data_IF_000225303424
#
_entry.id   IF_000225303424
#
_cell.length_a   1.000
_cell.length_b   1.000
_cell.length_c   1.000
_cell.angle_alpha   90.00
_cell.angle_beta   90.00
_cell.angle_gamma   90.00
#
_symmetry.space_group_name_H-M   'P 1'
#
loop_
_entity.id
_entity.type
_entity.pdbx_description
1 polymer ?
#
# COMPACT_ATOMS: atom_id res chain seq x y z
N UNK A 1 -15.29 93.84 -6.90
CA UNK A 1 -14.52 93.34 -8.38
C UNK A 1 -15.11 92.22 -9.02
N UNK A 2 -16.39 91.72 -9.20
CA UNK A 2 -16.56 92.04 -10.95
C UNK A 2 -15.72 91.43 -11.56
N UNK A 3 -16.02 90.01 -12.01
CA UNK A 3 -16.65 89.62 -13.26
C UNK A 3 -16.37 88.53 -13.51
N UNK A 4 -17.66 87.55 -13.66
CA UNK A 4 -18.47 86.87 -14.83
C UNK A 4 -17.20 85.65 -16.02
N UNK A 5 -17.75 84.47 -16.13
CA UNK A 5 -18.76 83.76 -16.25
C UNK A 5 -18.83 82.41 -16.99
N UNK A 6 -19.41 81.54 -16.76
CA UNK A 6 -19.95 80.28 -17.80
C UNK A 6 -18.55 79.35 -18.31
N UNK A 7 -18.85 77.63 -18.65
CA UNK A 7 -19.95 77.18 -19.36
C UNK A 7 -19.62 75.57 -18.61
N UNK A 8 -20.72 74.93 -19.40
CA UNK A 8 -20.83 73.84 -18.85
C UNK A 8 -20.17 72.77 -19.43
N UNK A 9 -19.63 71.34 -18.87
CA UNK A 9 -19.54 70.12 -19.89
C UNK A 9 -19.81 69.07 -18.68
N UNK A 10 -21.35 68.29 -19.07
CA UNK A 10 -21.41 67.37 -18.29
C UNK A 10 -20.61 65.81 -19.24
N UNK A 11 -18.87 65.39 -19.11
CA UNK A 11 -18.96 64.40 -19.64
C UNK A 11 -19.53 63.00 -18.98
N UNK A 12 -20.36 62.21 -19.75
CA UNK A 12 -20.37 60.92 -19.29
C UNK A 12 -19.36 60.00 -19.76
N UNK A 13 -19.01 59.67 -18.84
CA UNK A 13 -17.59 58.49 -18.79
C UNK A 13 -18.32 57.41 -18.50
N UNK A 14 -18.98 56.76 -19.49
CA UNK A 14 -19.03 54.95 -19.81
C UNK A 14 -17.92 54.54 -19.31
N UNK A 15 -17.44 54.27 -18.29
CA UNK A 15 -17.03 53.16 -17.55
C UNK A 15 -17.19 52.05 -18.44
N UNK A 16 -16.53 51.98 -19.55
CA UNK A 16 -16.29 50.18 -20.02
C UNK A 16 -15.64 48.98 -19.09
N UNK A 17 -16.88 48.48 -18.33
CA UNK A 17 -15.94 47.24 -17.22
C UNK A 17 -15.49 46.61 -18.55
N UNK A 18 -14.10 46.39 -18.93
CA UNK A 18 -13.78 45.42 -19.21
C UNK A 18 -13.03 44.87 -18.15
N UNK A 19 -14.12 43.83 -18.22
CA UNK A 19 -13.83 42.20 -17.43
C UNK A 19 -12.36 42.03 -17.89
N UNK A 20 -11.30 41.95 -16.70
CA UNK A 20 -10.23 41.53 -16.55
C UNK A 20 -10.58 40.03 -16.19
N UNK A 21 -10.37 38.68 -17.52
CA UNK A 21 -10.38 37.89 -17.10
C UNK A 21 -9.31 37.74 -16.18
N UNK A 22 -9.59 36.96 -14.86
CA UNK A 22 -8.98 36.69 -13.86
C UNK A 22 -7.81 35.59 -14.79
N UNK A 23 -7.22 35.51 -15.30
CA UNK A 23 -6.27 34.33 -15.78
C UNK A 23 -6.67 32.95 -14.82
N UNK A 24 -7.52 31.92 -15.58
CA UNK A 24 -7.53 30.94 -15.10
C UNK A 24 -6.81 29.88 -14.48
N UNK A 25 -6.98 29.57 -13.04
CA UNK A 25 -5.85 29.01 -12.26
C UNK A 25 -4.36 28.72 -13.40
N UNK A 26 -3.62 29.37 -12.55
CA UNK A 26 -1.99 28.52 -12.92
C UNK A 26 -1.63 27.79 -12.05
N UNK A 27 -2.09 26.19 -12.41
CA UNK A 27 -2.07 25.04 -12.07
C UNK A 27 -0.33 25.07 -11.28
N UNK A 28 -0.60 25.36 -10.52
CA UNK A 28 1.01 25.13 -9.63
C UNK A 28 1.60 24.29 -10.54
N UNK A 29 3.27 24.46 -10.90
CA UNK A 29 3.81 23.79 -11.62
C UNK A 29 4.57 22.79 -10.42
N UNK A 30 4.41 21.57 -10.44
CA UNK A 30 5.11 21.20 -9.05
C UNK A 30 6.85 20.45 -9.56
N UNK A 31 7.52 20.66 -9.70
CA UNK A 31 8.99 20.66 -10.07
C UNK A 31 9.02 19.08 -9.96
N UNK A 32 9.06 18.61 -10.60
CA UNK A 32 8.95 16.97 -11.50
C UNK A 32 9.83 16.09 -11.49
N UNK A 33 11.20 16.35 -11.12
CA UNK A 33 12.73 15.92 -11.23
C UNK A 33 12.91 14.29 -11.39
N UNK A 34 13.92 13.86 -12.41
CA UNK A 34 14.96 12.74 -12.07
C UNK A 34 16.73 13.23 -11.54
N UNK A 35 16.81 12.14 -11.06
CA UNK A 35 17.93 12.51 -10.50
C UNK A 35 18.80 10.74 -10.92
N UNK A 36 19.69 10.78 -11.73
CA UNK A 36 21.02 9.73 -11.48
C UNK A 36 22.04 9.51 -11.11
N UNK A 37 22.56 8.61 -10.08
CA UNK A 37 22.79 8.27 -9.45
C UNK A 37 25.08 7.52 -10.01
N UNK A 38 24.33 7.82 -11.18
CA UNK A 38 26.04 7.09 -11.82
C UNK A 38 26.25 8.47 -12.58
N UNK A 39 25.53 9.23 -12.52
CA UNK A 39 25.96 10.85 -13.42
C UNK A 39 25.88 11.67 -12.65
N UNK A 40 25.22 11.97 -11.56
CA UNK A 40 24.76 13.19 -10.54
C UNK A 40 23.69 13.93 -11.75
N UNK A 41 23.43 14.03 -12.75
CA UNK A 41 22.58 14.44 -13.72
C UNK A 41 21.40 14.46 -12.47
N UNK A 42 20.33 15.82 -12.35
CA UNK A 42 19.34 15.99 -12.69
C UNK A 42 18.53 16.92 -13.42
N UNK A 43 17.37 16.20 -14.00
CA UNK A 43 16.49 17.01 -15.10
C UNK A 43 14.94 16.86 -14.27
N UNK A 44 14.11 18.39 -14.55
CA UNK A 44 13.20 18.77 -14.28
C UNK A 44 12.02 18.46 -15.82
N UNK A 45 10.51 18.48 -15.02
CA UNK A 45 9.94 17.80 -15.99
C UNK A 45 8.27 18.85 -15.62
N UNK A 46 7.51 19.20 -16.71
CA UNK A 46 6.46 19.82 -16.10
C UNK A 46 5.17 18.89 -15.52
N UNK A 47 5.57 17.83 -15.40
CA UNK A 47 4.41 16.61 -14.77
C UNK A 47 5.26 15.62 -14.44
N UNK A 48 4.51 14.95 -13.17
CA UNK A 48 4.77 13.34 -12.11
C UNK A 48 4.97 12.25 -13.99
N UNK A 49 3.96 12.22 -14.48
CA UNK A 49 3.94 11.51 -15.96
C UNK A 49 5.04 11.50 -16.74
N UNK A 50 5.20 12.74 -17.10
CA UNK A 50 6.90 13.29 -18.31
C UNK A 50 8.07 12.90 -17.21
N UNK A 51 8.46 13.02 -15.99
CA UNK A 51 9.71 12.44 -15.44
C UNK A 51 9.41 10.91 -15.02
N UNK A 52 8.50 10.44 -15.07
CA UNK A 52 8.61 9.24 -14.53
C UNK A 52 8.89 8.04 -15.99
N UNK A 53 8.16 8.79 -16.78
CA UNK A 53 8.37 8.38 -18.52
C UNK A 53 9.87 8.19 -18.79
N UNK A 54 10.46 9.77 -18.65
CA UNK A 54 11.98 9.96 -18.67
C UNK A 54 12.53 8.86 -18.23
N UNK A 55 12.31 8.96 -16.53
CA UNK A 55 13.70 7.91 -15.93
C UNK A 55 13.48 6.12 -16.54
N UNK A 56 12.03 6.08 -16.43
CA UNK A 56 11.88 4.53 -17.05
C UNK A 56 12.51 4.23 -18.56
N UNK A 57 12.88 5.04 -19.31
CA UNK A 57 13.09 4.90 -20.47
C UNK A 57 15.26 4.84 -20.14
N UNK A 58 15.14 5.87 -19.54
CA UNK A 58 17.03 6.26 -18.87
C UNK A 58 17.14 7.47 -19.54
N UNK A 59 16.72 8.14 -20.09
CA UNK A 59 16.78 9.51 -20.99
C UNK A 59 17.51 10.67 -19.67
N UNK A 60 17.35 10.43 -18.45
CA UNK A 60 17.93 11.18 -17.50
C UNK A 60 19.41 10.76 -17.33
N UNK A 61 19.79 9.52 -17.36
CA UNK A 61 21.23 9.08 -16.94
C UNK A 61 21.73 7.70 -17.70
N UNK A 62 22.37 6.77 -16.91
CA UNK A 62 22.97 5.61 -17.30
C UNK A 62 21.96 4.69 -16.97
N UNK A 63 21.22 4.95 -15.80
CA UNK A 63 19.90 3.86 -15.52
C UNK A 63 18.82 4.16 -15.77
N UNK A 64 18.10 3.18 -16.13
CA UNK A 64 16.25 3.55 -16.04
C UNK A 64 15.64 2.72 -14.58
N UNK A 65 16.24 2.40 -13.96
CA UNK A 65 16.07 1.37 -12.61
C UNK A 65 15.12 2.89 -11.36
N UNK A 66 14.17 3.00 -11.23
CA UNK A 66 14.32 4.16 -10.16
C UNK A 66 14.12 3.51 -8.74
N UNK A 67 15.10 3.61 -7.96
CA UNK A 67 15.60 3.13 -6.62
C UNK A 67 14.64 4.60 -5.61
N UNK A 68 14.40 5.45 -5.59
CA UNK A 68 13.72 5.88 -4.76
C UNK A 68 13.20 7.34 -5.45
N UNK A 69 11.90 7.90 -4.74
CA UNK A 69 11.33 8.64 -5.16
C UNK A 69 11.29 9.43 -4.04
N UNK A 70 11.80 11.19 -3.90
CA UNK A 70 12.08 12.02 -2.66
C UNK A 70 10.60 12.83 -2.94
N UNK A 71 9.42 13.24 -1.82
CA UNK A 71 9.14 14.26 -2.30
C UNK A 71 8.85 15.55 -1.54
N UNK A 72 8.29 16.49 -1.79
CA UNK A 72 8.70 18.17 -1.35
C UNK A 72 7.52 17.80 0.15
N UNK A 73 6.32 17.31 -0.30
CA UNK A 73 5.62 17.24 0.99
C UNK A 73 5.33 15.83 1.99
N UNK A 74 4.74 16.34 2.78
CA UNK A 74 4.29 14.67 3.29
C UNK A 74 3.38 13.58 3.02
N UNK A 75 2.94 12.51 3.34
CA UNK A 75 2.42 11.29 2.82
C UNK A 75 2.83 11.30 1.28
N UNK A 76 3.87 11.62 0.72
CA UNK A 76 4.50 11.62 -0.56
C UNK A 76 3.74 12.21 -1.97
N UNK A 77 3.08 13.81 -1.22
CA UNK A 77 2.72 14.73 -1.87
C UNK A 77 3.51 15.57 -2.47
N UNK A 78 3.06 16.61 -3.13
CA UNK A 78 3.78 17.65 -4.38
C UNK A 78 4.42 16.98 -4.80
N UNK A 79 5.22 18.45 -5.48
CA UNK A 79 6.46 17.83 -6.06
C UNK A 79 7.68 16.27 -5.59
N UNK A 80 8.39 16.01 -7.16
CA UNK A 80 8.75 15.10 -6.42
C UNK A 80 10.36 14.54 -7.41
N UNK A 81 11.79 13.98 -7.05
CA UNK A 81 12.63 13.68 -7.71
C UNK A 81 12.42 11.96 -7.40
N UNK A 82 12.52 11.34 -8.96
CA UNK A 82 12.75 10.18 -9.17
C UNK A 82 14.09 9.95 -9.39
N UNK A 83 14.83 8.86 -8.36
CA UNK A 83 16.20 9.19 -8.38
C UNK A 83 16.41 7.33 -9.03
N UNK A 84 16.64 7.60 -10.00
CA UNK A 84 17.79 6.24 -10.65
C UNK A 84 18.97 6.14 -10.46
N UNK A 85 19.03 4.35 -10.57
CA UNK A 85 20.15 3.65 -9.70
C UNK A 85 20.09 1.96 -10.23
N UNK A 86 21.30 1.36 -10.12
CA UNK A 86 21.09 -0.24 -9.72
C UNK A 86 20.21 -0.73 -8.86
N UNK A 87 19.91 -1.53 -8.59
CA UNK A 87 19.26 -2.14 -7.27
C UNK A 87 20.60 -2.63 -6.32
N UNK A 88 20.24 -2.05 -5.50
CA UNK A 88 21.09 -2.05 -4.09
C UNK A 88 21.47 -3.29 -3.38
N UNK A 89 22.84 -3.27 -3.68
CA UNK A 89 23.38 -4.64 -3.22
C UNK A 89 24.71 -4.46 -2.25
N UNK A 90 24.99 -5.67 -1.52
CA UNK A 90 25.79 -5.45 -0.22
C UNK A 90 27.23 -4.95 -0.94
N UNK A 91 27.27 -4.45 0.28
CA UNK A 91 29.20 -3.31 -0.18
C UNK A 91 29.04 -2.32 -1.33
N UNK A 92 28.19 -2.32 -2.10
CA UNK A 92 28.32 -0.69 -3.07
C UNK A 92 27.13 0.61 -2.40
N UNK A 93 27.26 1.91 -2.17
CA UNK A 93 26.59 2.90 -2.32
C UNK A 93 26.80 3.32 -3.55
N UNK A 94 25.08 3.88 -3.62
CA UNK A 94 25.12 5.25 -4.89
C UNK A 94 24.50 6.58 -4.17
N UNK A 95 24.91 7.68 -4.89
CA UNK A 95 24.91 8.80 -4.55
C UNK A 95 24.49 9.95 -5.28
N UNK A 96 23.55 10.94 -4.59
CA UNK A 96 23.63 12.17 -5.08
C UNK A 96 24.13 13.41 -4.19
N UNK A 97 25.36 13.48 -5.06
CA UNK A 97 26.06 14.35 -4.13
C UNK A 97 25.11 15.80 -4.11
N UNK A 98 24.55 16.66 -4.57
CA UNK A 98 23.92 17.68 -4.22
C UNK A 98 22.66 17.51 -5.12
N UNK A 99 21.30 17.93 -4.22
CA UNK A 99 20.25 17.77 -5.08
C UNK A 99 19.47 19.03 -5.78
N UNK A 100 20.27 20.09 -5.76
CA UNK A 100 20.39 21.41 -6.46
C UNK A 100 19.03 22.08 -6.50
N UNK A 101 18.20 22.25 -7.06
CA UNK A 101 16.95 23.33 -7.03
C UNK A 101 15.91 22.50 -5.71
N UNK A 102 16.47 21.07 -5.17
CA UNK A 102 15.35 20.58 -4.17
C UNK A 102 16.36 20.64 -3.25
N UNK A 103 17.10 21.24 -2.90
CA UNK A 103 17.56 21.30 -1.88
C UNK A 103 16.53 21.94 -0.59
N UNK A 104 17.11 21.76 0.23
CA UNK A 104 16.17 21.89 1.58
C UNK A 104 14.57 22.04 1.34
N UNK A 105 13.76 20.70 0.54
CA UNK A 105 12.32 20.59 0.32
C UNK A 105 12.02 19.30 0.24
N UNK A 106 12.76 18.47 1.29
CA UNK A 106 12.10 16.73 0.97
C UNK A 106 11.38 16.82 2.43
N UNK A 107 10.60 16.29 2.61
CA UNK A 107 9.27 16.16 3.53
C UNK A 107 9.27 14.48 3.93
N UNK A 108 8.93 13.58 2.44
CA UNK A 108 8.66 12.42 2.57
C UNK A 108 9.13 11.75 1.25
N UNK A 109 9.84 10.05 1.31
CA UNK A 109 9.97 9.31 0.59
C UNK A 109 9.85 8.13 0.19
N UNK A 110 10.09 7.24 -0.33
CA UNK A 110 9.98 6.18 -1.06
C UNK A 110 11.50 5.51 -1.28
N UNK A 111 11.52 4.16 -1.47
CA UNK A 111 12.95 3.73 -2.12
C UNK A 111 12.22 2.28 -2.08
N UNK A 112 12.99 1.64 -3.46
CA UNK A 112 12.84 0.11 -3.62
C UNK A 112 13.51 -0.31 -4.20
N UNK A 113 13.91 -1.79 -4.67
CA UNK A 113 15.35 -2.34 -4.95
C UNK A 113 16.15 -2.71 -3.48
N UNK A 114 15.88 -2.70 -2.63
CA UNK A 114 16.38 -2.66 -1.01
C UNK A 114 17.83 -1.82 -1.13
N UNK A 115 16.88 -0.18 -1.64
CA UNK A 115 18.56 0.70 -1.71
C UNK A 115 17.79 1.41 -0.20
N UNK A 116 18.38 1.43 0.68
CA UNK A 116 18.08 2.41 1.82
C UNK A 116 18.96 3.35 2.32
N UNK A 117 17.54 4.34 2.79
CA UNK A 117 18.46 6.28 2.50
C UNK A 117 19.37 6.35 3.77
N UNK A 118 20.33 7.17 3.68
CA UNK A 118 21.05 7.78 4.44
C UNK A 118 20.78 9.66 4.00
N UNK A 119 20.31 10.47 4.32
CA UNK A 119 20.05 11.89 3.70
C UNK A 119 20.67 12.48 4.88
N UNK A 120 21.36 13.26 4.28
CA UNK A 120 22.66 14.55 4.71
C UNK A 120 21.98 15.96 4.41
N UNK A 121 22.28 16.73 5.64
CA UNK A 121 21.74 18.59 5.87
C UNK A 121 22.69 18.99 4.52
N UNK A 122 23.61 18.56 4.01
CA UNK A 122 24.68 19.35 2.91
C UNK A 122 25.16 18.71 2.21
N UNK A 123 25.57 19.30 1.06
CA UNK A 123 25.74 18.79 -0.02
C UNK A 123 27.42 18.17 0.19
N UNK A 124 27.83 17.23 -0.45
CA UNK A 124 28.70 15.76 -0.58
C UNK A 124 28.60 14.90 0.90
N UNK A 125 27.58 14.87 0.91
CA UNK A 125 27.23 13.95 2.68
C UNK A 125 27.72 14.41 3.45
N UNK A 126 27.80 15.92 3.87
CA UNK A 126 28.27 16.91 4.83
C UNK A 126 27.15 17.02 6.52
N UNK A 127 27.82 17.38 7.18
CA UNK A 127 26.36 17.75 8.29
C UNK A 127 25.46 16.63 8.98
N UNK A 128 24.77 17.54 10.21
CA UNK A 128 23.82 15.97 10.24
C UNK A 128 22.87 15.15 9.20
N UNK A 129 23.19 13.99 9.61
CA UNK A 129 22.68 13.05 8.84
C UNK A 129 21.35 12.25 9.60
N UNK A 130 20.33 11.64 9.22
CA UNK A 130 19.75 10.89 9.09
C UNK A 130 19.48 9.73 8.16
N UNK A 131 19.70 8.59 9.14
CA UNK A 131 19.35 6.78 8.52
C UNK A 131 18.06 6.65 8.98
N UNK A 132 17.66 5.76 7.99
CA UNK A 132 16.08 5.77 7.96
C UNK A 132 15.40 4.12 7.75
N UNK A 133 15.34 3.59 9.11
CA UNK A 133 15.26 2.18 9.34
C UNK A 133 13.82 1.02 8.71
N UNK A 134 13.60 1.71 7.49
CA UNK A 134 12.82 1.23 6.84
C UNK A 134 12.49 1.96 5.50
N UNK A 135 12.33 1.21 4.26
CA UNK A 135 12.36 1.89 3.18
C UNK A 135 11.56 2.93 2.37
N UNK A 136 10.97 2.90 3.44
CA UNK A 136 9.70 4.43 3.35
C UNK A 136 8.81 5.06 4.29
N UNK A 137 9.31 6.52 3.99
CA UNK A 137 8.49 7.68 5.15
C UNK A 137 7.44 8.32 4.87
N UNK A 138 6.63 8.37 4.95
CA UNK A 138 5.71 9.73 4.92
C UNK A 138 5.86 11.02 5.14
N UNK A 139 7.26 10.48 6.26
CA UNK A 139 7.31 12.31 7.09
C UNK A 139 8.82 12.34 7.58
N UNK A 140 9.50 12.83 7.06
CA UNK A 140 11.10 13.12 7.81
C UNK A 140 11.46 13.15 9.25
N UNK A 141 10.11 14.23 9.71
CA UNK A 141 9.87 14.52 11.37
C UNK A 141 11.12 15.49 11.03
N UNK A 142 10.57 16.35 12.51
CA UNK A 142 11.66 17.97 12.78
C UNK A 142 12.89 17.38 12.61
N UNK A 143 13.64 16.67 12.36
CA UNK A 143 15.04 17.02 12.26
C UNK A 143 15.34 16.65 10.88
N UNK A 144 15.14 16.40 9.93
CA UNK A 144 15.63 16.18 8.23
C UNK A 144 14.26 16.82 7.17
N UNK A 145 13.01 17.45 7.61
CA UNK A 145 12.25 17.89 7.00
C UNK A 145 12.69 19.12 6.45
N UNK A 146 12.76 19.65 4.93
CA UNK A 146 13.32 20.39 4.37
C UNK A 146 14.57 21.00 5.04
N UNK A 147 15.59 19.60 5.07
CA UNK A 147 16.78 20.47 5.39
C UNK A 147 17.67 19.61 4.71
N UNK A 148 17.39 18.76 3.73
CA UNK A 148 18.17 17.78 3.17
C UNK A 148 18.61 17.81 1.87
N UNK A 149 19.86 18.10 1.57
CA UNK A 149 21.21 18.38 0.21
C UNK A 149 21.51 17.46 0.02
N UNK A 150 21.70 15.99 0.33
CA UNK A 150 22.19 14.97 -0.35
C UNK A 150 21.91 13.63 0.21
N UNK A 151 21.98 12.79 -0.22
CA UNK A 151 21.67 11.04 -0.30
C UNK A 151 22.37 10.54 -0.99
N UNK A 152 23.13 8.95 -0.08
CA UNK A 152 23.38 8.06 -0.07
C UNK A 152 22.36 6.83 0.22
N UNK A 153 22.37 5.67 -1.19
CA UNK A 153 21.69 4.71 -1.20
C UNK A 153 22.83 3.71 -0.81
N UNK A 154 22.30 3.02 0.27
CA UNK A 154 22.86 1.40 0.40
C UNK A 154 22.36 0.46 0.58
N UNK A 155 22.61 -0.72 0.92
CA UNK A 155 22.02 -2.01 0.98
C UNK A 155 21.16 -1.92 2.17
N UNK A 156 20.05 -1.76 2.52
CA UNK A 156 19.71 -2.23 3.93
C UNK A 156 18.77 -2.99 3.95
N UNK A 157 18.19 -3.72 4.98
CA UNK A 157 17.33 -4.73 5.47
C UNK A 157 15.74 -4.27 4.37
N UNK A 158 15.23 -5.43 4.17
CA UNK A 158 14.14 -5.39 3.72
C UNK A 158 13.50 -5.72 5.27
N UNK A 159 11.92 -5.21 4.92
CA UNK A 159 11.11 -5.51 6.28
C UNK A 159 10.79 -6.88 6.53
N UNK A 160 10.87 -7.67 5.53
CA UNK A 160 10.75 -8.95 5.87
C UNK A 160 11.60 -9.74 6.47
N UNK A 161 12.95 -9.17 6.06
CA UNK A 161 14.41 -9.67 6.30
C UNK A 161 14.48 -9.41 7.94
N UNK A 162 14.08 -8.01 8.34
CA UNK A 162 14.18 -8.11 9.83
C UNK A 162 12.61 -8.18 10.66
N UNK A 163 11.95 -8.69 9.71
CA UNK A 163 10.74 -9.83 11.04
C UNK A 163 11.05 -11.08 10.55
N UNK A 164 11.79 -11.43 9.35
CA UNK A 164 12.25 -12.90 9.74
C UNK A 164 13.15 -13.22 10.88
N UNK A 165 13.97 -12.28 11.09
CA UNK A 165 15.21 -12.42 12.25
C UNK A 165 14.42 -11.98 13.37
N UNK A 166 13.01 -11.55 13.97
CA UNK A 166 12.81 -10.97 14.82
C UNK A 166 12.21 -12.45 15.63
N UNK A 167 12.80 -12.22 17.21
CA UNK A 167 12.57 -13.48 17.76
C UNK A 167 13.36 -14.77 17.58
N UNK A 168 14.54 -14.80 16.52
CA UNK A 168 15.39 -15.47 16.42
C UNK A 168 16.85 -15.63 15.98
N UNK A 169 16.98 -14.46 15.48
CA UNK A 169 18.43 -13.88 15.10
C UNK A 169 18.05 -12.73 16.17
N UNK A 170 17.21 -12.29 16.78
CA UNK A 170 17.67 -10.98 17.25
C UNK A 170 17.62 -11.13 19.20
N UNK A 171 18.38 -10.39 19.83
CA UNK A 171 18.06 -10.38 21.45
C UNK A 171 17.00 -10.09 21.69
N UNK A 172 16.29 -8.63 21.40
CA UNK A 172 14.98 -8.80 21.49
C UNK A 172 14.27 -8.26 20.11
N UNK A 173 12.73 -8.66 20.17
CA UNK A 173 11.61 -8.45 19.18
C UNK A 173 10.80 -7.94 19.80
N UNK A 174 9.96 -6.36 19.62
CA UNK A 174 8.97 -6.07 20.68
C UNK A 174 7.88 -5.95 19.39
N UNK A 175 6.71 -6.57 19.11
CA UNK A 175 6.04 -5.66 18.97
C UNK A 175 4.75 -4.72 18.91
N UNK A 176 4.66 -3.24 18.65
CA UNK A 176 3.67 -2.83 19.56
C UNK A 176 2.30 -2.44 18.41
N UNK A 177 1.11 -2.61 19.00
CA UNK A 177 -0.23 -2.72 17.85
C UNK A 177 -1.14 -1.11 19.14
N UNK A 178 -0.31 0.26 18.36
CA UNK A 178 -1.14 1.26 18.34
C UNK A 178 -2.85 1.49 17.98
N UNK A 179 -2.86 0.94 16.72
CA UNK A 179 -4.27 1.31 16.25
C UNK A 179 -4.78 0.09 15.70
N UNK A 180 -6.16 0.12 16.29
CA UNK A 180 -7.05 -0.77 15.85
C UNK A 180 -8.80 -0.18 15.02
N UNK A 181 -8.30 -0.53 13.68
CA UNK A 181 -9.17 -0.12 12.57
C UNK A 181 -10.85 -0.59 12.99
N UNK A 182 -11.95 -0.53 11.86
CA UNK A 182 -12.84 -0.53 12.27
C UNK A 182 -13.38 -2.38 11.51
N UNK A 183 -14.32 -2.41 12.17
CA UNK A 183 -14.89 -4.02 11.39
C UNK A 183 -15.24 -3.78 10.03
N UNK A 184 -15.24 -4.45 9.28
CA UNK A 184 -15.53 -4.62 8.29
C UNK A 184 -15.97 -5.88 7.40
N UNK A 185 -17.10 -6.07 6.63
CA UNK A 185 -17.25 -7.58 5.84
C UNK A 185 -15.72 -7.61 4.75
N UNK A 186 -15.43 -9.14 4.97
CA UNK A 186 -14.41 -9.29 3.85
C UNK A 186 -14.55 -9.61 2.61
N UNK A 187 -14.21 -10.29 1.58
CA UNK A 187 -14.43 -10.86 0.32
C UNK A 187 -15.52 -11.70 0.41
N UNK A 188 -16.43 -12.34 -0.38
CA UNK A 188 -17.39 -13.26 -0.28
C UNK A 188 -16.61 -14.36 -1.42
N UNK A 189 -16.49 -15.46 -0.51
CA UNK A 189 -16.25 -17.05 -0.68
C UNK A 189 -17.05 -17.58 -0.70
N UNK A 190 -16.68 -19.14 -2.15
CA UNK A 190 -17.92 -19.69 -2.16
C UNK A 190 -17.10 -20.95 -0.90
N UNK A 191 -18.27 -21.51 -0.16
CA UNK A 191 -18.28 -22.73 0.74
C UNK A 191 -18.24 -23.86 0.43
N UNK A 192 -19.19 -24.41 -0.15
CA UNK A 192 -19.68 -25.38 -1.12
C UNK A 192 -20.91 -25.41 -2.21
N UNK A 193 -20.80 -25.62 -3.17
CA UNK A 193 -21.60 -25.91 -4.50
C UNK A 193 -22.41 -27.24 -4.73
N UNK A 194 -23.90 -27.65 -5.35
CA UNK A 194 -24.59 -28.25 -5.25
C UNK A 194 -25.12 -28.12 -6.62
N UNK A 195 -25.04 -29.09 -7.28
CA UNK A 195 -25.61 -29.58 -8.80
C UNK A 195 -26.65 -30.52 -8.72
N UNK A 196 -28.37 -30.40 -9.38
CA UNK A 196 -29.53 -31.33 -9.07
C UNK A 196 -29.56 -31.65 -11.03
N UNK A 197 -28.63 -32.57 -11.36
CA UNK A 197 -28.94 -33.34 -12.15
C UNK A 197 -30.30 -34.44 -12.17
N UNK A 198 -30.82 -34.68 -11.43
CA UNK A 198 -31.97 -35.34 -11.22
C UNK A 198 -33.24 -34.71 -11.78
N UNK A 199 -34.96 -35.60 -11.91
CA UNK A 199 -35.70 -35.06 -12.82
C UNK A 199 -36.71 -34.09 -11.42
N UNK A 200 -36.19 -34.15 -10.46
CA UNK A 200 -37.18 -33.88 -8.64
C UNK A 200 -36.13 -32.66 -8.37
N UNK A 201 -37.17 -31.87 -7.74
CA UNK A 201 -36.37 -30.84 -6.71
C UNK A 201 -35.68 -31.69 -5.28
N UNK A 202 -34.90 -31.46 -5.24
CA UNK A 202 -33.58 -31.81 -3.87
C UNK A 202 -33.87 -30.47 -3.40
N UNK A 203 -34.17 -31.22 -2.10
CA UNK A 203 -33.42 -30.39 -0.72
C UNK A 203 -32.40 -31.04 0.12
N UNK A 204 -31.57 -30.29 0.47
CA UNK A 204 -30.40 -30.73 0.87
C UNK A 204 -29.69 -29.80 1.61
N UNK A 205 -29.30 -30.16 2.86
CA UNK A 205 -27.87 -29.19 3.71
C UNK A 205 -26.36 -28.92 2.93
N UNK A 206 -25.88 -27.76 2.49
CA UNK A 206 -24.69 -27.39 2.02
C UNK A 206 -24.15 -26.84 3.25
N UNK A 207 -22.64 -26.49 2.44
CA UNK A 207 -21.66 -26.23 3.87
C UNK A 207 -20.25 -27.55 4.49
N UNK A 208 -19.44 -26.90 4.51
CA UNK A 208 -18.37 -27.40 4.86
C UNK A 208 -17.23 -26.53 5.94
N UNK A 209 -16.67 -27.08 6.40
CA UNK A 209 -15.18 -25.55 7.21
C UNK A 209 -14.77 -25.12 5.93
N UNK A 210 -14.83 -23.86 6.45
CA UNK A 210 -14.01 -22.88 5.73
C UNK A 210 -13.21 -22.29 6.41
N UNK A 211 -12.29 -22.37 6.00
CA UNK A 211 -10.91 -21.69 6.79
C UNK A 211 -10.48 -20.34 5.86
N UNK A 212 -10.32 -18.83 6.48
CA UNK A 212 -9.96 -17.84 5.58
C UNK A 212 -8.64 -17.30 6.94
N UNK A 213 -7.35 -16.91 6.15
CA UNK A 213 -6.41 -16.54 6.67
C UNK A 213 -6.07 -14.97 6.17
N UNK A 214 -5.81 -14.37 6.85
CA UNK A 214 -5.53 -12.66 7.19
C UNK A 214 -4.12 -12.95 6.35
N UNK A 215 -3.78 -11.80 6.16
CA UNK A 215 -2.72 -10.69 5.35
C UNK A 215 -2.51 -9.77 5.98
N UNK A 216 -0.93 -9.46 5.96
CA UNK A 216 -0.17 -8.14 6.50
C UNK A 216 0.93 -7.51 5.38
N UNK A 217 1.18 -6.65 5.74
CA UNK A 217 2.11 -5.34 4.86
C UNK A 217 3.51 -6.23 4.69
N UNK A 218 4.36 -7.94 4.86
CA UNK A 218 4.99 -8.17 4.25
C UNK A 218 4.78 -9.81 3.68
N UNK A 219 3.28 -9.77 3.50
CA UNK A 219 3.15 -10.98 3.10
C UNK A 219 3.30 -11.45 1.91
N UNK A 220 3.57 -10.19 0.81
CA UNK A 220 3.89 -10.26 -0.70
C UNK A 220 5.40 -10.64 -0.78
N UNK A 221 6.31 -10.36 0.21
CA UNK A 221 8.12 -10.50 0.34
C UNK A 221 7.91 -11.97 1.17
N UNK A 222 7.34 -12.14 2.07
CA UNK A 222 7.30 -13.77 2.68
C UNK A 222 6.21 -14.50 2.13
N UNK A 223 6.25 -15.39 1.37
CA UNK A 223 5.44 -16.26 0.46
C UNK A 223 4.50 -17.38 1.40
N UNK A 224 5.30 -17.94 2.09
CA UNK A 224 4.86 -18.42 3.71
C UNK A 224 5.06 -17.84 5.06
N UNK A 225 4.27 -17.07 5.76
CA UNK A 225 4.06 -16.03 7.10
C UNK A 225 3.55 -17.77 7.99
N UNK A 226 3.31 -18.89 8.08
CA UNK A 226 2.77 -19.54 8.81
C UNK A 226 4.33 -20.24 9.83
N UNK A 227 3.65 -19.89 11.42
CA UNK A 227 5.17 -19.88 11.99
C UNK A 227 6.20 -18.95 12.58
N UNK A 228 5.77 -18.08 11.48
CA UNK A 228 6.92 -16.90 12.05
C UNK A 228 6.49 -16.44 13.87
N UNK A 229 7.44 -16.33 14.38
CA UNK A 229 7.64 -15.58 15.67
C UNK A 229 7.09 -14.25 15.76
N UNK A 230 7.30 -13.15 14.65
CA UNK A 230 6.84 -12.32 15.04
C UNK A 230 5.55 -12.25 14.81
N UNK A 231 4.66 -13.00 14.47
CA UNK A 231 3.23 -12.98 13.73
C UNK A 231 2.55 -13.18 15.42
N UNK A 232 3.25 -14.57 16.20
CA UNK A 232 2.68 -14.46 17.39
C UNK A 232 3.02 -13.34 18.58
N UNK A 233 4.33 -12.91 18.22
CA UNK A 233 4.23 -10.78 19.29
C UNK A 233 3.36 -10.50 19.14
N UNK A 234 2.73 -10.47 17.81
CA UNK A 234 1.70 -9.46 17.43
C UNK A 234 0.29 -9.67 18.17
N UNK A 235 -0.17 -10.67 17.90
CA UNK A 235 -1.02 -11.39 18.90
C UNK A 235 -0.93 -11.25 20.11
N UNK A 236 0.10 -11.56 21.21
CA UNK A 236 0.75 -11.11 22.59
C UNK A 236 0.15 -9.69 22.53
N UNK A 237 0.88 -8.86 21.51
CA UNK A 237 1.15 -7.15 21.81
C UNK A 237 -0.83 -6.84 21.50
N UNK A 238 -1.29 -7.18 20.77
CA UNK A 238 -2.63 -7.00 20.25
C UNK A 238 -3.53 -7.25 21.64
N UNK A 239 -3.40 -8.76 22.05
CA UNK A 239 -4.05 -8.77 23.51
C UNK A 239 -3.72 -7.94 24.59
N UNK A 240 -2.35 -7.68 24.82
CA UNK A 240 -1.94 -6.69 26.36
C UNK A 240 -3.10 -5.54 25.86
N UNK A 241 -2.54 -4.76 24.72
CA UNK A 241 -3.38 -3.58 24.43
C UNK A 241 -4.68 -3.34 24.76
N UNK A 242 -5.84 -4.76 23.86
CA UNK A 242 -6.46 -4.12 23.96
C UNK A 242 -7.68 -5.29 24.33
N UNK A 243 -7.13 -6.58 25.02
CA UNK A 243 -7.52 -7.22 26.07
C UNK A 243 -8.69 -8.30 25.07
N UNK A 244 -8.14 -8.37 23.94
CA UNK A 244 -9.00 -9.41 23.21
C UNK A 244 -8.04 -10.58 22.32
N UNK A 245 -8.25 -11.29 22.41
CA UNK A 245 -7.27 -12.23 20.86
C UNK A 245 -7.68 -11.91 19.70
N UNK A 246 -6.09 -11.75 18.73
CA UNK A 246 -5.95 -11.52 17.53
C UNK A 246 -5.58 -12.83 16.88
N UNK A 247 -6.59 -13.18 15.76
CA UNK A 247 -6.78 -14.03 15.15
C UNK A 247 -5.88 -13.86 13.68
N UNK A 248 -4.76 -14.99 12.96
CA UNK A 248 -4.28 -14.40 11.79
C UNK A 248 -5.12 -15.41 10.83
N UNK A 249 -6.34 -16.38 11.55
CA UNK A 249 -7.28 -17.35 10.20
C UNK A 249 -8.31 -17.71 11.34
N UNK A 250 -9.08 -17.35 10.68
CA UNK A 250 -10.69 -18.29 11.28
C UNK A 250 -10.76 -19.37 10.75
N UNK A 251 -11.04 -20.76 11.02
CA UNK A 251 -11.67 -21.66 10.65
C UNK A 251 -13.04 -22.30 11.12
N UNK A 252 -14.03 -22.13 10.36
CA UNK A 252 -16.00 -22.25 10.74
C UNK A 252 -16.22 -23.38 10.21
N UNK A 253 -16.94 -24.47 10.67
CA UNK A 253 -18.17 -24.48 9.75
C UNK A 253 -19.48 -24.30 9.51
N UNK A 254 -19.58 -24.01 8.29
CA UNK A 254 -20.54 -23.34 7.88
C UNK A 254 -21.39 -23.84 7.13
N UNK A 255 -23.03 -24.13 7.42
CA UNK A 255 -23.88 -25.09 6.88
C UNK A 255 -25.18 -24.41 6.93
N UNK A 256 -26.11 -24.89 5.80
CA UNK A 256 -27.27 -24.21 5.74
C UNK A 256 -27.92 -25.03 4.87
N UNK A 257 -29.64 -25.35 4.56
CA UNK A 257 -30.72 -25.86 3.96
C UNK A 257 -30.95 -25.36 3.11
N UNK A 258 -30.80 -25.57 1.49
CA UNK A 258 -31.55 -25.48 0.52
C UNK A 258 -32.16 -26.42 -0.57
N UNK A 259 -33.18 -25.98 -1.60
CA UNK A 259 -33.83 -26.22 -2.20
C UNK A 259 -33.02 -25.78 -3.54
N UNK A 260 -32.79 -27.15 -4.44
CA UNK A 260 -32.32 -26.94 -5.86
C UNK A 260 -33.45 -27.78 -6.73
N UNK A 261 -33.80 -26.64 -7.39
CA UNK A 261 -34.70 -26.99 -8.71
C UNK A 261 -34.32 -27.85 -9.81
N UNK A 262 -34.56 -29.05 -10.62
CA UNK A 262 -34.41 -29.75 -11.20
C UNK A 262 -33.32 -29.17 -12.49
N UNK A 263 -31.98 -29.46 -12.68
CA UNK A 263 -31.55 -28.62 -13.64
C UNK A 263 -30.76 -27.42 -13.31
N UNK A 264 -31.01 -26.74 -11.95
CA UNK A 264 -30.28 -25.72 -11.15
C UNK A 264 -29.11 -26.31 -10.73
N UNK A 265 -28.21 -25.11 -10.21
CA UNK A 265 -27.16 -25.27 -9.27
C UNK A 265 -27.46 -24.30 -7.95
N UNK A 266 -26.79 -24.62 -6.76
CA UNK A 266 -26.58 -23.96 -5.50
C UNK A 266 -25.77 -23.81 -4.55
N UNK A 267 -25.28 -22.66 -4.37
CA UNK A 267 -24.38 -22.68 -3.76
C UNK A 267 -23.99 -21.59 -2.08
N UNK A 268 -23.47 -21.90 -1.49
CA UNK A 268 -23.26 -21.01 0.01
C UNK A 268 -21.83 -20.53 -0.42
N UNK A 269 -21.98 -18.83 0.22
CA UNK A 269 -21.17 -17.92 0.11
C UNK A 269 -21.01 -18.27 1.44
N UNK A 270 -19.96 -17.27 2.02
CA UNK A 270 -19.92 -16.77 3.45
C UNK A 270 -18.73 -15.79 3.07
N UNK A 271 -18.75 -14.38 3.45
CA UNK A 271 -18.46 -13.70 4.15
C UNK A 271 -17.37 -13.20 5.33
N UNK A 272 -16.43 -13.35 5.92
CA UNK A 272 -15.82 -13.26 7.17
C UNK A 272 -16.12 -12.05 7.60
N UNK A 273 -16.17 -11.33 8.92
CA UNK A 273 -15.70 -9.97 9.22
C UNK A 273 -14.42 -10.38 9.98
N UNK A 274 -13.42 -9.16 9.21
CA UNK A 274 -12.21 -8.89 9.49
C UNK A 274 -11.92 -7.86 9.92
N UNK A 275 -10.86 -7.76 10.24
CA UNK A 275 -9.92 -6.14 10.84
C UNK A 275 -8.71 -6.41 10.64
N UNK A 276 -8.33 -4.51 10.77
CA UNK A 276 -7.49 -4.13 10.56
C UNK A 276 -6.65 -3.61 11.80
N UNK A 277 -5.78 -4.37 12.43
CA UNK A 277 -4.59 -3.20 13.08
C UNK A 277 -3.09 -2.93 12.63
N UNK A 278 -2.67 -1.94 13.30
CA UNK A 278 -1.46 -1.30 13.14
C UNK A 278 -0.81 -0.89 13.96
N UNK A 279 0.81 -0.55 13.86
CA UNK A 279 1.70 -0.42 14.93
C UNK A 279 2.77 -0.81 13.88
N UNK A 280 4.00 -1.17 14.81
CA UNK A 280 5.45 -1.44 14.86
C UNK A 280 6.34 -2.28 15.35
N UNK A 281 7.66 -2.71 15.28
CA UNK A 281 8.51 -3.66 15.84
C UNK A 281 9.88 -2.78 16.08
N UNK A 282 9.64 -3.31 17.17
CA UNK A 282 11.57 -2.57 17.62
C UNK A 282 12.12 -3.60 17.88
N UNK A 283 13.75 -3.87 17.45
CA UNK A 283 14.35 -5.01 17.77
C UNK A 283 15.89 -4.95 17.63
N UNK A 284 16.50 -5.15 18.41
CA UNK A 284 17.87 -5.22 19.15
C UNK A 284 18.54 -6.40 18.31
N UNK A 285 19.54 -6.62 17.95
CA UNK A 285 20.60 -7.60 17.65
C UNK A 285 21.95 -7.46 18.69
N UNK A 286 22.23 -8.48 19.23
CA UNK A 286 23.40 -8.61 20.08
C UNK A 286 24.88 -8.13 19.05
N UNK A 287 24.90 -8.57 17.86
CA UNK A 287 26.02 -8.17 16.87
C UNK A 287 25.26 -7.29 15.82
N UNK A 288 25.95 -6.26 15.79
CA UNK A 288 25.43 -5.37 14.57
C UNK A 288 24.92 -5.81 13.24
N UNK A 289 23.74 -5.86 12.90
CA UNK A 289 23.37 -5.51 11.47
C UNK A 289 23.10 -4.85 10.47
N UNK A 290 23.29 -5.25 9.10
CA UNK A 290 23.57 -3.82 8.50
C UNK A 290 23.73 -2.17 9.17
N UNK A 291 25.24 -2.61 9.80
CA UNK A 291 25.54 -1.49 10.58
C UNK A 291 24.82 -0.93 11.92
N UNK A 292 24.00 -1.80 12.14
CA UNK A 292 23.09 -1.09 13.79
C UNK A 292 22.47 -2.25 14.30
N UNK A 293 22.90 -2.13 15.82
CA UNK A 293 22.44 -2.72 16.70
C UNK A 293 20.64 -3.03 16.74
N UNK A 294 19.95 -1.78 16.50
CA UNK A 294 18.50 -1.72 16.44
C UNK A 294 18.15 -1.39 15.23
N UNK A 295 16.88 -2.01 15.32
CA UNK A 295 16.06 -1.57 14.08
C UNK A 295 14.39 -1.80 14.07
N UNK A 296 14.16 -0.77 13.61
CA UNK A 296 12.81 -0.52 13.97
C UNK A 296 11.81 -0.99 12.18
N UNK A 297 10.70 -1.70 12.63
CA UNK A 297 9.72 -2.21 11.30
C UNK A 297 8.06 -0.84 11.65
N UNK A 298 8.63 0.28 11.23
CA UNK A 298 7.24 1.06 11.47
C UNK A 298 5.87 0.82 10.56
N UNK A 299 5.17 1.09 10.75
CA UNK A 299 3.87 0.90 10.25
C UNK A 299 3.26 -0.05 9.50
N UNK A 300 3.59 -1.00 9.83
CA UNK A 300 3.15 -2.72 10.08
C UNK A 300 2.24 -2.65 10.10
N UNK A 301 0.90 -3.35 9.54
CA UNK A 301 -0.40 -3.52 9.08
C UNK A 301 -0.66 -5.19 9.01
N UNK A 302 -1.36 -5.47 9.94
CA UNK A 302 -2.62 -7.21 9.73
C UNK A 302 -3.83 -6.70 9.99
N UNK A 303 -4.45 -7.75 8.57
CA UNK A 303 -5.59 -7.93 8.94
C UNK A 303 -5.58 -9.58 9.27
N UNK A 304 -6.64 -9.37 9.91
CA UNK A 304 -7.32 -10.75 10.77
C UNK A 304 -8.83 -10.73 10.63
N UNK A 305 -9.80 -12.19 10.94
CA UNK A 305 -10.84 -12.31 11.31
C UNK A 305 -11.09 -11.23 12.94
N UNK A 306 -12.07 -10.90 13.11
CA UNK A 306 -12.33 -9.96 13.75
C UNK A 306 -13.03 -10.86 14.76
N UNK A 307 -12.19 -10.66 16.10
CA UNK A 307 -12.69 -11.73 17.10
C UNK A 307 -14.26 -11.77 18.39
N UNK A 308 -14.91 -13.04 17.96
CA UNK A 308 -16.32 -13.09 18.12
C UNK A 308 -16.93 -12.51 17.88
N UNK A 309 -17.00 -12.00 16.11
CA UNK A 309 -18.12 -11.73 15.41
C UNK A 309 -17.99 -12.78 14.10
N UNK A 310 -19.75 -12.85 14.04
CA UNK A 310 -19.76 -14.28 13.38
C UNK A 310 -20.48 -13.21 11.54
N UNK A 311 -19.34 -14.16 10.71
CA UNK A 311 -19.48 -13.55 9.07
C UNK A 311 -21.18 -13.76 8.66
N UNK A 312 -21.12 -13.02 7.57
CA UNK A 312 -21.98 -13.19 6.63
C UNK A 312 -22.07 -14.26 5.75
N UNK A 313 -23.49 -15.14 5.73
CA UNK A 313 -23.97 -15.80 4.76
C UNK A 313 -24.94 -15.68 4.21
N UNK A 314 -24.82 -16.37 2.37
CA UNK A 314 -25.71 -16.50 1.35
C UNK A 314 -25.68 -17.30 0.58
N UNK A 315 -27.03 -17.77 -0.02
CA UNK A 315 -27.31 -18.90 -0.62
C UNK A 315 -27.29 -18.05 -1.90
N UNK A 316 -26.52 -18.63 -3.12
CA UNK A 316 -26.50 -18.33 -4.56
C UNK A 316 -27.19 -19.51 -5.46
N UNK A 317 -27.47 -19.23 -6.85
CA UNK A 317 -27.71 -20.27 -7.70
C UNK A 317 -28.67 -19.82 -9.05
N UNK A 318 -28.39 -20.43 -10.57
CA UNK A 318 -28.68 -20.41 -11.36
C UNK A 318 -29.24 -21.54 -12.17
N UNK A 319 -29.90 -21.39 -13.15
CA UNK A 319 -30.10 -22.68 -13.54
C UNK A 319 -28.95 -23.02 -14.83
N UNK A 320 -28.31 -24.51 -14.85
CA UNK A 320 -27.51 -24.41 -15.71
C UNK A 320 -27.22 -24.29 -16.74
N UNK A 321 -26.24 -24.10 -18.06
CA UNK A 321 -26.52 -23.92 -18.96
C UNK A 321 -26.54 -25.95 -19.63
N UNK A 322 -26.76 -25.56 -20.96
CA UNK A 322 -26.40 -27.10 -21.57
C UNK A 322 -24.90 -27.87 -21.47
N UNK A 323 -24.24 -26.88 -21.42
CA UNK A 323 -22.99 -27.24 -20.99
C UNK A 323 -22.20 -27.57 -20.11
N UNK A 324 -23.25 -26.38 -19.25
CA UNK A 324 -22.38 -26.78 -17.79
C UNK A 324 -22.90 -28.05 -17.14
N UNK A 325 -24.49 -28.42 -17.22
CA UNK A 325 -24.99 -29.65 -17.35
C UNK A 325 -24.38 -30.69 -17.95
N UNK A 326 -24.21 -30.81 -18.59
CA UNK A 326 -23.23 -32.05 -19.35
C UNK A 326 -21.78 -32.15 -18.82
N UNK A 327 -21.57 -30.81 -18.56
CA UNK A 327 -19.43 -31.06 -18.14
C UNK A 327 -19.89 -31.76 -15.85
N UNK A 328 -21.06 -30.98 -15.59
CA UNK A 328 -21.09 -31.51 -14.16
C UNK A 328 -21.93 -33.16 -13.73
N UNK A 329 -22.95 -32.89 -14.42
CA UNK A 329 -23.86 -33.82 -14.32
C UNK A 329 -23.35 -35.16 -15.03
N UNK A 330 -23.03 -35.01 -16.65
CA UNK A 330 -22.49 -36.34 -17.17
C UNK A 330 -23.72 -37.93 -17.05
N UNK A 331 -23.45 -38.94 -16.22
CA UNK A 331 -24.70 -39.96 -16.60
C UNK A 331 -25.30 -39.71 -14.84
N UNK A 332 -25.27 -39.37 -14.01
CA UNK A 332 -25.21 -38.87 -12.72
C UNK A 332 -27.22 -38.21 -12.71
N UNK A 333 -27.98 -39.23 -12.11
CA UNK A 333 -29.28 -38.80 -12.09
C UNK A 333 -29.72 -38.13 -11.02
N UNK A 334 -28.83 -37.62 -9.92
CA UNK A 334 -29.15 -37.39 -8.37
C UNK A 334 -28.19 -35.74 -8.11
N UNK A 335 -28.34 -35.98 -7.04
CA UNK A 335 -27.57 -34.61 -6.50
C UNK A 335 -25.83 -34.77 -6.37
N UNK A 336 -25.16 -33.89 -7.55
CA UNK A 336 -23.60 -33.89 -7.49
C UNK A 336 -23.08 -32.70 -6.64
N UNK A 337 -21.91 -33.15 -6.18
CA UNK A 337 -21.24 -31.73 -5.26
C UNK A 337 -19.84 -31.71 -6.17
N UNK A 338 -19.67 -30.38 -6.44
CA UNK A 338 -18.42 -29.89 -6.16
C UNK A 338 -17.19 -30.24 -5.44
N UNK A 339 -16.47 -31.50 -5.04
CA UNK A 339 -15.33 -31.46 -4.45
C UNK A 339 -14.96 -29.62 -4.81
N UNK A 340 -14.91 -28.97 -3.92
CA UNK A 340 -14.08 -27.74 -4.08
C UNK A 340 -12.84 -27.56 -3.41
N UNK A 341 -12.18 -27.57 -5.00
CA UNK A 341 -10.91 -27.10 -4.86
C UNK A 341 -10.60 -25.83 -4.41
N UNK A 342 -9.88 -25.69 -3.41
CA UNK A 342 -9.09 -24.20 -2.70
C UNK A 342 -9.32 -23.85 -4.48
N UNK A 343 -9.60 -23.02 -4.92
CA UNK A 343 -9.58 -22.05 -5.71
C UNK A 343 -8.54 -21.35 -5.20
N UNK A 344 -7.20 -21.34 -4.63
CA UNK A 344 -6.46 -20.59 -5.04
C UNK A 344 -6.49 -19.66 -5.94
N UNK A 345 -6.94 -18.48 -5.42
CA UNK A 345 -6.87 -17.03 -6.99
C UNK A 345 -5.70 -17.88 -8.17
N UNK A 346 -6.07 -18.11 -8.86
CA UNK A 346 -5.47 -17.64 -10.19
C UNK A 346 -5.23 -16.68 -9.74
N UNK A 347 -3.48 -16.26 -9.96
CA UNK A 347 -2.78 -14.59 -10.03
C UNK A 347 -3.67 -14.02 -10.98
N UNK A 348 -4.10 -12.86 -10.52
CA UNK A 348 -4.68 -12.16 -11.89
C UNK A 348 -3.44 -12.00 -12.99
N UNK A 349 -4.26 -12.77 -13.93
CA UNK A 349 -3.69 -11.88 -15.33
C UNK A 349 -2.65 -10.71 -15.04
N UNK A 350 -1.69 -10.66 -15.64
CA UNK A 350 -0.89 -9.74 -15.43
C UNK A 350 -1.39 -8.27 -15.48
N UNK A 351 -1.77 -7.31 -14.60
CA UNK A 351 -2.52 -6.03 -14.92
C UNK A 351 -1.52 -5.41 -15.80
N UNK A 352 -2.08 -4.73 -16.79
CA UNK A 352 -1.06 -3.32 -17.39
C UNK A 352 -0.93 -2.71 -16.42
N UNK A 353 0.12 -1.72 -16.53
CA UNK A 353 0.51 -1.57 -15.50
C UNK A 353 -0.45 -0.32 -14.81
N UNK A 354 -1.34 -0.51 -13.91
CA UNK A 354 -2.20 0.71 -13.21
C UNK A 354 -1.02 1.73 -12.56
N UNK A 355 -1.91 2.96 -12.89
CA UNK A 355 -0.53 3.65 -12.59
C UNK A 355 -1.10 3.92 -10.83
N UNK A 356 0.12 4.03 -9.93
CA UNK A 356 0.19 3.79 -8.61
C UNK A 356 -1.37 4.64 -8.23
N UNK A 357 -1.91 3.66 -7.31
CA UNK A 357 -3.17 4.40 -6.47
C UNK A 357 -2.87 5.42 -5.15
N UNK A 358 -3.00 6.67 -5.87
CA UNK A 358 -2.72 7.63 -4.40
C UNK A 358 -4.05 7.22 -3.30
N UNK A 359 -3.19 6.57 -2.37
CA UNK A 359 -4.13 6.60 -0.81
C UNK A 359 -4.00 7.37 -0.23
N UNK A 360 -4.77 8.38 -0.40
CA UNK A 360 -5.12 9.71 0.48
C UNK A 360 -5.18 9.07 2.05
N UNK A 361 -4.25 9.13 3.35
CA UNK A 361 -4.37 8.79 4.49
C UNK A 361 -4.87 10.14 5.20
N UNK A 362 -5.90 10.25 4.79
CA UNK A 362 -6.56 11.43 5.88
C UNK A 362 -6.72 10.56 7.38
N UNK A 363 -5.37 10.54 8.14
CA UNK A 363 -5.28 10.17 9.44
C UNK A 363 -4.49 11.46 10.17
N UNK A 364 -5.03 12.46 11.04
CA UNK A 364 -4.19 13.39 11.48
C UNK A 364 -3.72 12.76 12.55
N UNK A 365 -2.72 12.74 12.37
CA UNK A 365 -1.75 12.49 13.70
C UNK A 365 -1.04 13.51 14.32
N UNK A 366 -1.41 13.84 15.80
CA UNK A 366 -0.61 15.17 16.43
C UNK A 366 0.70 15.18 16.78
N UNK A 367 1.00 16.73 16.74
CA UNK A 367 2.54 16.57 16.86
C UNK A 367 3.80 16.56 17.58
#
# INVERSE_FOLDING_TARGET
MQKYRQWMAVVAAVVVCLAGGTPANAEQRDDHCVADTATGVIRCFDSLGESLAAASAGEVGASATVISVLYEHANFGGASVAVTGSPCVEATNQTVGFLGNWNDKISSFQTFHNCYITMYEHAEYQGERQEWYANDSGNYGSNMNDRGSSVVYSRGPSRAELLKDCGHATKTCNAHVDQRGQDFGGSWGRVDTVYNCSANKITQVIGKRDTRSGKNTVSNEISVSAGFQFLVDWSVAYKRTWGQEWGWETSESVETRIEVNPGYWAGLDRSPVMRVASGSYDMWYDKRKWGHHQWYVWNFSGEGPAPGVVGQTRTVGKKMTSDEKKRVCGKSAGLVRSSASPRSESAPAPAAPAAPAVRVAQGSLHS
#
